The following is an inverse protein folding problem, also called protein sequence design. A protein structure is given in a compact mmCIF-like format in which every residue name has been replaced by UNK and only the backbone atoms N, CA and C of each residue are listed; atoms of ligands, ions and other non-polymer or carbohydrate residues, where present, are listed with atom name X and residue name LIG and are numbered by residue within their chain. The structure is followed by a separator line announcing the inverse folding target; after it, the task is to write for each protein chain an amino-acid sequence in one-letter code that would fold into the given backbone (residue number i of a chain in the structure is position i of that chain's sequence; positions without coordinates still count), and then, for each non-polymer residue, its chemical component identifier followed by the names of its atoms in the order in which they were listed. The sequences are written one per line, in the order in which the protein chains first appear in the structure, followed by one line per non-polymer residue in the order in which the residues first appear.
data_IF_312175107771
#
_entry.id   IF_312175107771
#
_cell.length_a   1.000
_cell.length_b   1.000
_cell.length_c   1.000
_cell.angle_alpha   90.00
_cell.angle_beta   90.00
_cell.angle_gamma   90.00
#
_symmetry.space_group_name_H-M   'P 1'
#
loop_
_entity.id
_entity.type
_entity.pdbx_description
1 polymer ?
#
# COMPACT_ATOMS: atom_id res chain seq x y z
N UNK A 1 13.64 -13.00 -15.99
CA UNK A 1 14.19 -13.90 -14.98
C UNK A 1 13.27 -15.18 -14.93
N UNK A 2 14.13 -16.55 -15.01
CA UNK A 2 13.47 -17.83 -15.55
C UNK A 2 13.99 -18.57 -13.97
N UNK A 3 12.95 -18.00 -12.85
CA UNK A 3 12.81 -18.82 -11.74
C UNK A 3 11.34 -19.36 -11.93
N UNK A 4 12.01 -20.53 -11.65
CA UNK A 4 10.11 -21.80 -10.81
C UNK A 4 10.05 -21.77 -9.89
N UNK A 5 8.53 -22.13 -9.85
CA UNK A 5 8.36 -22.15 -8.15
C UNK A 5 7.46 -23.65 -8.36
N UNK A 6 7.08 -24.66 -7.40
CA UNK A 6 7.09 -25.89 -7.23
C UNK A 6 6.07 -26.07 -8.47
N UNK A 7 5.71 -27.53 -9.10
CA UNK A 7 5.32 -27.68 -10.34
C UNK A 7 5.75 -26.88 -11.73
N UNK A 8 6.82 -26.40 -11.92
CA UNK A 8 7.31 -25.86 -12.85
C UNK A 8 6.83 -24.61 -13.54
N UNK A 9 6.01 -24.00 -12.36
CA UNK A 9 5.27 -22.70 -13.00
C UNK A 9 6.21 -21.60 -12.73
N UNK A 10 6.41 -20.93 -13.78
CA UNK A 10 7.33 -19.43 -14.10
C UNK A 10 6.83 -18.54 -13.01
N UNK A 11 7.88 -17.93 -12.14
CA UNK A 11 7.52 -16.74 -11.50
C UNK A 11 7.16 -15.48 -12.64
N UNK A 12 7.03 -15.37 -13.64
CA UNK A 12 6.54 -14.72 -14.69
C UNK A 12 5.13 -14.58 -14.82
N UNK A 13 4.24 -15.86 -14.45
CA UNK A 13 3.04 -16.40 -14.56
C UNK A 13 2.34 -15.78 -13.09
N UNK A 14 3.18 -16.37 -11.98
CA UNK A 14 2.56 -15.78 -10.64
C UNK A 14 2.59 -14.76 -10.32
N UNK A 15 3.77 -14.51 -10.31
CA UNK A 15 4.39 -12.98 -9.43
C UNK A 15 3.55 -11.82 -9.34
N UNK A 16 2.32 -11.66 -9.83
CA UNK A 16 1.23 -10.93 -9.74
C UNK A 16 0.40 -11.26 -8.38
N UNK A 17 0.48 -12.39 -7.83
CA UNK A 17 -0.58 -13.21 -7.25
C UNK A 17 0.31 -13.16 -5.71
N UNK A 18 1.49 -13.27 -5.45
CA UNK A 18 2.27 -13.07 -4.41
C UNK A 18 1.80 -12.35 -3.59
N UNK A 19 1.69 -11.93 -3.51
CA UNK A 19 1.31 -10.74 -2.52
C UNK A 19 -0.26 -10.95 -2.20
N UNK A 20 -0.90 -11.41 -2.86
CA UNK A 20 -2.18 -11.95 -2.84
C UNK A 20 -2.15 -13.23 -1.54
N UNK A 21 -1.39 -14.18 -2.09
CA UNK A 21 -1.34 -15.39 -1.52
C UNK A 21 -0.35 -15.07 0.10
N UNK A 22 0.54 -14.17 -0.09
CA UNK A 22 1.05 -13.98 1.30
C UNK A 22 -0.06 -13.42 2.30
N UNK A 23 -0.60 -12.52 1.57
CA UNK A 23 -1.80 -11.62 2.04
C UNK A 23 -2.85 -12.68 3.14
N UNK A 24 -3.29 -13.31 1.91
CA UNK A 24 -4.25 -14.67 2.23
C UNK A 24 -3.61 -15.02 3.20
N UNK A 25 -2.95 -16.06 3.38
CA UNK A 25 -2.55 -16.87 4.32
C UNK A 25 -2.36 -16.44 5.73
N UNK A 26 -1.66 -15.40 5.65
CA UNK A 26 -0.91 -14.54 6.95
C UNK A 26 -2.80 -13.95 7.54
N UNK A 27 -4.02 -13.53 6.88
CA UNK A 27 -5.13 -13.49 7.21
C UNK A 27 -5.59 -14.34 7.72
N UNK A 28 -5.78 -15.94 7.13
CA UNK A 28 -5.79 -17.50 7.75
C UNK A 28 -5.70 -17.35 8.83
N UNK A 29 -3.88 -17.82 8.77
CA UNK A 29 -3.14 -17.36 10.34
C UNK A 29 -3.12 -16.54 11.41
N UNK A 30 -4.05 -15.56 11.15
CA UNK A 30 -4.19 -14.90 12.12
C UNK A 30 -5.67 -14.89 12.95
N UNK A 31 -6.49 -15.21 11.95
CA UNK A 31 -7.94 -16.15 12.42
C UNK A 31 -7.93 -17.41 13.22
N UNK A 32 -7.14 -18.10 13.02
CA UNK A 32 -6.49 -19.00 13.62
C UNK A 32 -6.24 -19.06 15.17
N UNK A 33 -5.62 -17.54 15.40
CA UNK A 33 -5.53 -17.38 16.38
C UNK A 33 -5.81 -16.96 17.22
N UNK A 34 -7.28 -16.84 16.59
CA UNK A 34 -8.31 -15.60 17.46
C UNK A 34 -8.23 -14.07 17.11
N UNK A 35 -7.31 -13.88 16.08
CA UNK A 35 -6.75 -12.16 15.94
C UNK A 35 -7.71 -11.75 14.82
N UNK A 36 -7.62 -10.51 14.96
CA UNK A 36 -8.30 -9.60 13.66
C UNK A 36 -7.59 -9.49 12.98
N UNK A 37 -7.64 -9.96 11.65
CA UNK A 37 -6.87 -9.23 10.79
C UNK A 37 -6.41 -8.14 10.60
N UNK A 38 -5.21 -7.49 10.31
CA UNK A 38 -5.19 -6.24 10.01
C UNK A 38 -3.81 -6.07 9.10
N UNK A 39 -4.29 -6.77 7.74
CA UNK A 39 -2.98 -6.34 6.84
C UNK A 39 -2.72 -5.31 5.81
N UNK A 40 -1.49 -4.72 5.40
CA UNK A 40 -1.36 -3.57 4.47
C UNK A 40 -0.56 -4.33 3.55
N UNK A 41 -0.72 -4.15 2.21
CA UNK A 41 0.50 -5.12 1.65
C UNK A 41 0.26 -3.69 0.06
N UNK A 42 1.56 -4.04 -0.32
CA UNK A 42 1.72 -3.08 -2.00
C UNK A 42 1.47 -3.68 -2.60
N UNK A 43 1.91 -5.22 -2.67
CA UNK A 43 1.46 -6.36 -3.89
C UNK A 43 0.04 -6.05 -3.84
N UNK A 44 -0.77 -6.08 -4.68
CA UNK A 44 -2.14 -6.75 -4.64
C UNK A 44 -2.92 -6.80 -5.97
N UNK A 45 -3.57 -7.56 -5.97
CA UNK A 45 -4.15 -8.00 -7.22
C UNK A 45 -5.71 -8.40 -6.54
N UNK A 46 -6.45 -8.53 -8.00
CA UNK A 46 -7.81 -8.99 -7.70
C UNK A 46 -8.46 -9.79 -6.70
N UNK A 47 -9.62 -9.61 -5.50
CA UNK A 47 -9.85 -10.38 -4.58
C UNK A 47 -9.19 -10.13 -3.20
N UNK A 48 -7.54 -9.10 -3.66
CA UNK A 48 -6.89 -8.77 -2.40
C UNK A 48 -7.57 -8.36 -0.91
N UNK A 49 -8.62 -7.58 -1.88
CA UNK A 49 -9.59 -6.87 -0.67
C UNK A 49 -10.01 -8.05 0.45
N UNK A 50 -10.33 -8.84 0.16
CA UNK A 50 -11.35 -9.70 1.15
C UNK A 50 -10.27 -10.31 2.46
N UNK A 51 -8.66 -10.03 2.19
CA UNK A 51 -7.99 -10.50 3.07
C UNK A 51 -6.93 -9.58 3.66
N UNK A 52 -6.99 -8.18 3.11
CA UNK A 52 -6.24 -7.10 3.05
C UNK A 52 -6.13 -5.48 2.26
N UNK A 53 -5.25 -4.78 3.10
CA UNK A 53 -5.66 -3.37 2.33
C UNK A 53 -4.50 -3.46 1.78
N UNK A 54 -4.44 -1.52 1.11
CA UNK A 54 -3.43 -2.22 0.15
C UNK A 54 -2.54 -0.19 0.86
N UNK A 55 -1.42 0.16 0.37
CA UNK A 55 -0.87 1.71 0.39
C UNK A 55 0.12 1.64 -1.41
N UNK A 56 0.20 2.98 -1.53
CA UNK A 56 0.53 2.99 -2.84
C UNK A 56 2.28 2.78 -2.91
N UNK A 57 2.73 2.55 -1.67
CA UNK A 57 4.07 2.58 -1.90
C UNK A 57 5.06 3.77 -1.53
N UNK A 58 6.61 3.75 -2.06
CA UNK A 58 7.45 5.04 -2.17
C UNK A 58 6.95 6.03 -2.61
N UNK A 59 6.15 6.92 -2.48
CA UNK A 59 6.05 8.22 -3.22
C UNK A 59 7.06 9.14 -2.77
N UNK A 60 7.16 10.24 -3.74
CA UNK A 60 7.99 10.98 -3.25
C UNK A 60 7.18 12.18 -2.52
N UNK A 61 7.63 12.88 -1.64
CA UNK A 61 7.49 14.57 -1.03
C UNK A 61 7.88 15.61 -2.06
N UNK A 62 6.76 15.44 -2.89
CA UNK A 62 6.29 16.40 -3.91
C UNK A 62 4.71 16.78 -4.31
N UNK A 63 4.14 17.88 -4.53
CA UNK A 63 2.83 18.03 -4.53
C UNK A 63 2.31 17.65 -6.04
N UNK A 64 3.01 16.88 -6.95
CA UNK A 64 2.74 15.86 -8.02
C UNK A 64 2.18 14.67 -7.35
N UNK A 65 2.73 14.01 -6.42
CA UNK A 65 2.97 13.08 -5.24
C UNK A 65 1.19 13.30 -4.95
N UNK A 66 1.34 14.53 -4.12
CA UNK A 66 0.58 14.86 -3.21
C UNK A 66 -0.96 14.84 -4.05
N UNK A 67 -0.87 15.28 -5.24
CA UNK A 67 -1.79 15.41 -6.39
C UNK A 67 -2.43 13.80 -6.97
N UNK A 68 -1.81 12.98 -7.19
CA UNK A 68 -1.68 12.21 -8.24
C UNK A 68 -2.44 10.83 -6.65
N UNK A 69 -2.25 11.19 -5.50
CA UNK A 69 -2.52 10.01 -4.22
C UNK A 69 -4.58 10.32 -4.33
N UNK A 70 -4.84 11.68 -4.56
CA UNK A 70 -6.15 11.67 -4.55
C UNK A 70 -6.98 10.54 -5.70
N UNK A 71 -6.54 10.70 -6.93
CA UNK A 71 -6.69 9.68 -8.27
C UNK A 71 -6.46 8.25 -7.76
N UNK A 72 -5.45 7.79 -7.01
CA UNK A 72 -5.16 6.37 -6.59
C UNK A 72 -5.78 6.04 -5.69
N UNK A 73 -6.45 6.76 -4.53
CA UNK A 73 -7.24 6.63 -3.38
C UNK A 73 -8.72 6.32 -4.15
N UNK A 74 -9.19 6.91 -5.22
CA UNK A 74 -10.29 6.45 -6.26
C UNK A 74 -9.85 5.15 -6.60
N UNK A 75 -9.41 4.97 -7.39
CA UNK A 75 -9.48 3.82 -8.63
C UNK A 75 -9.30 2.13 -7.35
N UNK A 76 -8.22 2.67 -7.11
CA UNK A 76 -8.39 1.37 -5.59
C UNK A 76 -9.72 1.17 -4.92
N UNK A 77 -10.48 2.23 -4.66
CA UNK A 77 -11.50 1.96 -4.31
C UNK A 77 -12.75 1.75 -5.48
N UNK A 78 -12.89 1.76 -6.45
CA UNK A 78 -13.43 1.23 -8.16
C UNK A 78 -12.67 -0.07 -8.29
N UNK A 79 -11.57 -0.38 -7.92
CA UNK A 79 -11.21 -1.85 -8.07
C UNK A 79 -11.38 -2.80 -6.53
N UNK A 80 -12.17 -2.26 -5.78
CA UNK A 80 -12.78 -2.69 -4.30
C UNK A 80 -11.86 -2.93 -3.34
N UNK A 81 -10.71 -2.19 -3.44
CA UNK A 81 -9.88 -2.11 -2.24
C UNK A 81 -10.02 -0.82 -2.14
N UNK A 82 -10.93 -0.70 -0.33
CA UNK A 82 -11.75 0.17 -0.18
C UNK A 82 -10.92 1.49 0.65
N UNK A 83 -10.03 0.12 2.04
CA UNK A 83 -9.14 0.92 2.51
C UNK A 83 -7.66 0.86 1.92
N UNK A 84 -7.60 1.89 1.43
CA UNK A 84 -6.27 2.72 0.85
C UNK A 84 -5.91 4.07 1.04
N UNK A 85 -4.58 4.33 1.04
CA UNK A 85 -3.63 5.72 1.36
C UNK A 85 -2.30 5.33 1.11
N UNK A 86 -1.99 6.96 0.72
CA UNK A 86 -0.14 7.13 0.50
C UNK A 86 0.46 7.50 1.59
N UNK A 87 1.77 7.46 1.90
CA UNK A 87 2.75 7.47 2.75
C UNK A 87 1.98 9.72 3.11
N UNK A 88 1.76 9.98 4.05
CA UNK A 88 1.62 11.21 3.85
C UNK A 88 3.01 11.74 4.04
N UNK A 89 3.04 13.36 3.58
CA UNK A 89 4.08 13.67 3.51
C UNK A 89 4.95 13.39 2.45
N UNK A 90 5.33 11.94 2.25
CA UNK A 90 5.60 11.58 0.80
C UNK A 90 7.18 11.01 1.48
N UNK A 91 6.99 9.78 1.23
CA UNK A 91 8.15 8.85 1.58
C UNK A 91 9.78 9.10 1.38
N UNK A 92 9.96 9.40 0.17
CA UNK A 92 11.14 9.57 -0.56
C UNK A 92 11.78 11.31 -0.82
N UNK A 93 12.56 11.44 -0.03
CA UNK A 93 13.00 12.36 -0.05
C UNK A 93 13.05 13.78 0.89
N UNK A 94 12.72 14.76 0.82
CA UNK A 94 13.11 15.63 1.69
C UNK A 94 10.93 16.62 1.95
N UNK A 95 10.50 16.37 2.78
CA UNK A 95 9.26 17.38 3.11
C UNK A 95 9.35 18.76 3.01
N UNK A 96 8.58 19.35 3.13
CA UNK A 96 8.50 20.82 4.04
C UNK A 96 7.21 21.06 4.37
N UNK A 97 7.51 22.30 5.07
CA UNK A 97 6.03 22.55 6.28
C UNK A 97 4.67 22.41 4.72
N UNK A 98 4.61 23.32 4.48
CA UNK A 98 3.57 23.55 3.31
C UNK A 98 3.27 21.96 2.57
N UNK A 99 3.72 21.26 1.71
CA UNK A 99 3.92 19.84 1.46
C UNK A 99 3.11 19.71 2.85
N UNK A 100 3.91 19.25 3.44
CA UNK A 100 3.30 17.91 4.33
C UNK A 100 1.85 18.82 5.06
N UNK A 101 1.87 19.96 5.63
CA UNK A 101 0.56 20.11 6.16
C UNK A 101 -0.50 20.47 5.24
N UNK A 102 -0.17 20.65 4.04
CA UNK A 102 -1.44 20.38 3.07
C UNK A 102 -1.67 18.48 2.91
N UNK A 103 -0.42 17.97 2.99
CA UNK A 103 -1.13 16.35 2.69
C UNK A 103 -1.40 15.72 3.71
N UNK A 104 -1.07 16.22 4.93
CA UNK A 104 -1.77 15.67 6.81
C UNK A 104 -3.38 16.23 6.51
N UNK A 105 -3.37 17.50 5.90
CA UNK A 105 -5.12 18.15 5.67
C UNK A 105 -5.84 16.84 4.46
N UNK A 106 -5.12 16.43 3.59
CA UNK A 106 -5.97 15.36 2.71
C UNK A 106 -5.88 14.08 3.03
N UNK A 107 -4.70 13.81 3.87
CA UNK A 107 -4.78 12.31 4.44
C UNK A 107 -5.46 12.42 5.64
N UNK A 108 -5.86 13.22 6.25
CA UNK A 108 -7.31 13.01 7.09
C UNK A 108 -8.92 12.37 6.56
N UNK A 109 -8.49 12.47 5.50
CA UNK A 109 -9.65 11.91 4.86
C UNK A 109 -8.87 10.38 4.03
N UNK A 110 -8.04 10.15 4.49
CA UNK A 110 -7.66 8.54 3.61
C UNK A 110 -8.35 7.69 4.12
N UNK A 111 -9.12 6.87 3.69
CA UNK A 111 -9.23 5.36 4.19
C UNK A 111 -8.30 4.27 4.93
N UNK A 112 -7.27 4.86 4.55
CA UNK A 112 -5.31 4.42 5.26
C UNK A 112 -4.60 5.78 5.54
N UNK A 113 -4.47 6.13 6.77
CA UNK A 113 -3.82 7.40 6.93
C UNK A 113 -2.70 6.69 7.67
N UNK A 114 -1.59 7.11 7.36
CA UNK A 114 -0.23 7.27 7.63
C UNK A 114 0.85 7.92 7.24
N UNK A 115 2.15 8.47 8.25
CA UNK A 115 2.80 9.34 7.91
C UNK A 115 3.96 8.41 8.31
N UNK A 116 4.89 9.01 7.17
CA UNK A 116 6.24 7.93 7.15
C UNK A 116 6.74 8.42 5.86
N UNK A 117 8.22 8.27 6.25
CA UNK A 117 9.23 8.28 5.92
C UNK A 117 10.36 7.72 5.51
N UNK A 118 11.73 7.76 4.31
CA UNK A 118 12.57 7.19 4.97
C UNK A 118 13.89 7.18 5.87
N UNK A 119 14.39 6.35 5.86
CA UNK A 119 15.65 6.67 7.11
C UNK A 119 16.62 8.12 7.11
N UNK A 120 16.67 8.60 5.49
CA UNK A 120 17.57 9.61 5.08
C UNK A 120 16.86 11.12 4.50
N UNK A 121 15.11 11.15 4.64
CA UNK A 121 14.86 11.66 4.73
C UNK A 121 14.89 12.58 5.73
N UNK A 122 13.83 13.96 5.75
CA UNK A 122 13.19 14.93 6.33
C UNK A 122 12.70 14.55 7.89
N UNK A 123 12.37 14.61 9.18
CA UNK A 123 11.66 13.94 9.89
C UNK A 123 10.37 14.74 9.99
N UNK A 124 9.47 14.34 9.75
CA UNK A 124 7.67 14.06 9.66
C UNK A 124 7.26 14.58 11.03
#
# INVERSE_FOLDING_TARGET
MNSTHYGNVTDADIRIFNGFFETYNTNLFLKSKNKRPFIISRSSTFGSNKFGFHWTGDNFADFMFLRSSIADNFNFQLFGIQMVGADICGFGGNTNEELCARWLQLGSLYPFSRDHNENAGTPQ
#
